data_IF_226944013536
#
_entry.id   IF_226944013536
#
_cell.length_a   1.000
_cell.length_b   1.000
_cell.length_c   1.000
_cell.angle_alpha   90.00
_cell.angle_beta   90.00
_cell.angle_gamma   90.00
#
_symmetry.space_group_name_H-M   'P 1'
#
loop_
_entity.id
_entity.type
_entity.pdbx_description
1 polymer ?
#
# COMPACT_ATOMS: atom_id res chain seq x y z
N UNK A 1 71.88 38.50 35.26
CA UNK A 1 70.84 37.93 35.68
C UNK A 1 69.61 37.67 34.73
N UNK A 2 69.65 36.59 34.61
CA UNK A 2 68.41 35.51 33.73
C UNK A 2 67.17 35.37 34.40
N UNK A 3 66.55 36.17 33.44
CA UNK A 3 64.51 35.57 33.80
C UNK A 3 64.36 34.34 33.12
N UNK A 4 63.87 33.39 33.92
CA UNK A 4 63.59 32.74 33.57
C UNK A 4 62.15 32.58 33.44
N UNK A 5 61.04 32.85 32.34
CA UNK A 5 60.22 32.92 32.28
C UNK A 5 59.28 31.11 31.83
N UNK A 6 58.79 30.60 33.36
CA UNK A 6 58.02 29.26 33.51
C UNK A 6 57.00 29.39 32.52
N UNK A 7 56.78 28.81 31.65
CA UNK A 7 55.53 28.62 30.92
C UNK A 7 54.61 27.67 31.79
N UNK A 8 53.63 27.96 32.28
CA UNK A 8 52.48 26.91 32.92
C UNK A 8 52.03 25.95 31.92
N UNK A 9 51.55 25.13 32.34
CA UNK A 9 51.10 23.89 31.13
C UNK A 9 49.21 24.32 31.21
N UNK A 10 48.61 24.87 30.45
CA UNK A 10 47.15 24.83 30.69
C UNK A 10 46.39 23.46 30.27
N UNK A 11 46.15 22.76 31.96
CA UNK A 11 45.47 22.07 32.19
C UNK A 11 44.40 22.02 31.22
N UNK A 12 44.01 21.09 29.65
CA UNK A 12 42.72 20.95 29.45
C UNK A 12 41.99 20.01 30.58
N UNK A 13 40.72 20.57 30.93
CA UNK A 13 39.55 20.17 31.65
C UNK A 13 38.81 18.89 30.70
N UNK A 14 39.15 17.65 31.06
CA UNK A 14 38.42 16.38 30.03
C UNK A 14 37.11 16.59 31.35
N UNK A 15 36.19 16.54 31.01
CA UNK A 15 35.07 16.21 31.69
C UNK A 15 34.32 14.46 31.58
N UNK A 16 34.90 13.64 32.37
CA UNK A 16 34.67 12.27 32.49
C UNK A 16 33.26 12.63 32.82
N UNK A 17 31.73 12.46 32.09
CA UNK A 17 30.62 12.13 32.14
C UNK A 17 30.14 10.70 32.93
N UNK A 18 30.45 10.32 34.25
CA UNK A 18 29.93 9.98 35.09
C UNK A 18 29.02 10.00 36.06
N UNK A 19 28.03 9.48 36.44
CA UNK A 19 26.94 9.42 37.21
C UNK A 19 25.79 10.25 37.31
N UNK A 20 24.58 9.46 36.99
CA UNK A 20 23.13 10.25 37.09
C UNK A 20 22.88 11.75 37.97
N UNK A 21 23.14 12.45 37.48
CA UNK A 21 22.18 13.55 38.04
C UNK A 21 22.04 14.75 36.56
N UNK A 22 20.30 14.42 36.27
CA UNK A 22 19.56 15.02 34.92
C UNK A 22 19.59 16.62 35.54
N UNK A 23 21.01 17.36 35.08
CA UNK A 23 20.69 18.64 35.13
C UNK A 23 20.53 18.74 33.64
N UNK A 24 19.27 19.49 33.42
CA UNK A 24 18.40 19.92 31.93
C UNK A 24 19.67 20.31 31.39
N UNK A 25 20.06 19.61 30.61
CA UNK A 25 21.03 19.92 29.35
C UNK A 25 20.30 20.98 28.69
N UNK A 26 20.74 22.09 28.52
CA UNK A 26 19.78 23.60 28.02
C UNK A 26 19.74 23.02 26.44
N UNK A 27 18.62 22.78 26.33
CA UNK A 27 17.79 22.73 24.94
C UNK A 27 18.34 23.68 23.87
N UNK A 28 19.57 23.15 22.48
CA UNK A 28 19.45 24.05 21.93
C UNK A 28 18.22 24.78 21.05
N UNK A 29 17.86 25.82 20.86
CA UNK A 29 17.47 26.66 20.59
C UNK A 29 16.17 26.43 19.49
N UNK A 30 17.12 25.43 18.37
CA UNK A 30 16.20 24.29 17.94
C UNK A 30 15.77 23.56 18.17
N UNK A 31 15.91 22.61 19.52
CA UNK A 31 15.00 21.46 20.01
C UNK A 31 14.11 21.87 20.86
N UNK A 32 14.18 23.55 21.60
CA UNK A 32 13.01 24.22 22.27
C UNK A 32 12.36 24.76 20.60
N UNK A 33 12.41 24.86 19.51
CA UNK A 33 11.11 25.54 18.39
C UNK A 33 10.55 24.34 18.51
N UNK A 34 11.26 23.23 17.99
CA UNK A 34 10.49 21.69 17.46
C UNK A 34 9.73 21.19 19.22
N UNK A 35 9.89 21.64 20.30
CA UNK A 35 9.23 21.18 21.18
C UNK A 35 7.89 22.04 21.44
N UNK A 36 8.02 23.51 21.00
CA UNK A 36 6.82 24.22 21.06
C UNK A 36 6.07 24.32 20.05
N UNK A 37 6.36 23.78 18.63
CA UNK A 37 5.90 23.83 17.63
C UNK A 37 5.05 22.26 17.19
N UNK A 38 5.84 21.28 17.04
CA UNK A 38 5.56 19.93 16.78
C UNK A 38 3.94 19.62 17.65
N UNK A 39 4.16 19.70 18.99
CA UNK A 39 2.79 19.60 19.29
C UNK A 39 1.43 20.47 18.79
N UNK A 40 1.59 21.63 18.37
CA UNK A 40 0.46 22.31 17.81
C UNK A 40 0.53 22.26 16.60
N UNK A 41 0.94 21.02 15.42
CA UNK A 41 1.09 20.76 14.47
C UNK A 41 0.01 19.22 14.51
N UNK A 42 0.41 18.57 15.57
CA UNK A 42 -0.57 17.10 15.62
C UNK A 42 -1.82 17.10 15.07
N UNK A 43 -2.54 18.32 15.99
CA UNK A 43 -4.50 18.30 15.98
C UNK A 43 -4.24 18.64 14.34
N UNK A 44 -4.15 19.13 13.77
CA UNK A 44 -3.98 19.61 12.21
C UNK A 44 -3.59 18.87 11.19
N UNK A 45 -2.90 17.87 11.52
CA UNK A 45 -2.24 16.69 10.85
C UNK A 45 -3.50 15.45 11.25
N UNK A 46 -3.58 15.49 12.31
CA UNK A 46 -4.62 14.37 12.52
C UNK A 46 -6.36 14.98 12.06
N UNK A 47 -6.43 15.73 11.30
CA UNK A 47 -7.55 15.97 11.11
C UNK A 47 -7.83 16.12 9.73
N UNK A 48 -6.85 16.18 9.26
CA UNK A 48 -6.22 16.49 7.83
C UNK A 48 -6.24 14.49 7.12
N UNK A 49 -6.05 13.76 8.32
CA UNK A 49 -5.73 12.70 7.85
C UNK A 49 -7.33 11.49 8.48
N UNK A 50 -8.02 12.06 9.09
CA UNK A 50 -9.47 11.75 9.66
C UNK A 50 -10.55 11.99 8.34
N UNK A 51 -10.53 13.30 7.52
CA UNK A 51 -11.04 13.91 6.18
C UNK A 51 -10.62 12.79 5.28
N UNK A 52 -9.45 12.73 5.17
CA UNK A 52 -8.78 11.89 3.87
C UNK A 52 -9.22 10.40 4.38
N UNK A 53 -9.04 9.73 5.36
CA UNK A 53 -9.89 8.43 5.35
C UNK A 53 -11.50 8.21 5.61
N UNK A 54 -12.15 9.37 5.69
CA UNK A 54 -13.23 9.79 5.67
C UNK A 54 -14.00 9.59 4.20
N UNK A 55 -13.09 10.48 3.35
CA UNK A 55 -13.35 10.02 2.17
C UNK A 55 -12.76 9.13 1.55
N UNK A 56 -12.01 8.71 1.68
CA UNK A 56 -11.14 7.04 1.26
C UNK A 56 -12.21 6.14 1.40
N UNK A 57 -12.81 5.91 2.42
CA UNK A 57 -13.71 5.13 3.34
C UNK A 57 -15.00 5.15 2.19
N UNK A 58 -15.69 6.74 2.11
CA UNK A 58 -16.91 7.30 0.92
C UNK A 58 -16.62 6.54 -0.31
N UNK A 59 -15.17 6.88 -0.82
CA UNK A 59 -15.11 6.36 -2.01
C UNK A 59 -14.86 4.49 -2.55
N UNK A 60 -14.30 4.35 -1.46
CA UNK A 60 -14.10 2.81 -1.43
C UNK A 60 -15.47 2.07 -1.74
N UNK A 61 -16.79 2.60 -0.68
CA UNK A 61 -18.51 2.59 -0.44
C UNK A 61 -19.15 2.41 -2.11
N UNK A 62 -19.01 3.44 -2.43
CA UNK A 62 -19.55 4.26 -4.00
C UNK A 62 -18.72 2.80 -4.77
N UNK A 63 -17.32 2.45 -4.78
CA UNK A 63 -16.84 1.89 -5.54
C UNK A 63 -16.84 0.21 -5.81
N UNK A 64 -17.21 0.30 -4.72
CA UNK A 64 -17.77 -1.35 -4.26
C UNK A 64 -19.23 -1.50 -4.98
N UNK A 65 -20.08 -0.52 -4.60
CA UNK A 65 -21.79 -0.49 -5.81
C UNK A 65 -21.21 -0.57 -7.23
N UNK A 66 -20.58 0.18 -7.35
CA UNK A 66 -20.47 0.34 -8.67
C UNK A 66 -19.74 -1.45 -9.16
N UNK A 67 -18.86 -1.66 -8.87
CA UNK A 67 -18.05 -2.69 -9.11
C UNK A 67 -19.11 -3.78 -9.06
N UNK A 68 -19.86 -4.05 -7.80
CA UNK A 68 -21.37 -4.70 -7.72
C UNK A 68 -22.27 -4.91 -9.49
N UNK A 69 -22.54 -3.72 -10.19
CA UNK A 69 -22.80 -3.52 -10.97
C UNK A 69 -22.44 -3.91 -12.14
N UNK A 70 -21.09 -3.76 -12.24
CA UNK A 70 -20.40 -4.10 -13.61
C UNK A 70 -20.20 -5.41 -13.40
N UNK A 71 -20.43 -6.42 -12.33
CA UNK A 71 -20.06 -7.53 -11.93
C UNK A 71 -21.58 -8.13 -12.71
N UNK A 72 -22.35 -7.69 -12.62
CA UNK A 72 -24.00 -8.05 -12.80
C UNK A 72 -24.11 -8.12 -14.40
N UNK A 73 -23.42 -7.13 -15.03
CA UNK A 73 -23.63 -6.60 -16.79
C UNK A 73 -22.59 -7.55 -17.02
N UNK A 74 -21.00 -8.17 -16.52
CA UNK A 74 -20.01 -9.10 -17.08
C UNK A 74 -21.33 -10.22 -17.04
N UNK A 75 -21.63 -10.62 -15.73
CA UNK A 75 -22.59 -12.21 -15.80
C UNK A 75 -23.42 -12.21 -16.58
N UNK A 76 -24.43 -11.31 -17.24
CA UNK A 76 -25.48 -11.50 -17.87
C UNK A 76 -24.70 -11.26 -19.41
N UNK A 77 -23.55 -10.65 -19.36
CA UNK A 77 -23.14 -10.77 -21.09
C UNK A 77 -22.40 -12.09 -21.42
N UNK A 78 -21.95 -12.64 -20.13
CA UNK A 78 -21.64 -13.95 -19.94
C UNK A 78 -22.25 -15.22 -20.22
N UNK A 79 -23.35 -15.01 -19.50
CA UNK A 79 -24.64 -15.97 -19.66
C UNK A 79 -25.38 -15.87 -20.93
N UNK A 80 -25.46 -14.96 -21.79
CA UNK A 80 -26.03 -14.40 -23.20
C UNK A 80 -25.18 -15.29 -24.12
N UNK A 81 -23.70 -15.30 -24.32
CA UNK A 81 -22.71 -15.59 -24.86
C UNK A 81 -23.12 -17.11 -24.68
N UNK A 82 -23.25 -17.60 -23.46
CA UNK A 82 -23.11 -18.88 -23.29
C UNK A 82 -24.36 -20.15 -23.52
N UNK A 83 -25.44 -19.22 -23.53
CA UNK A 83 -26.99 -19.04 -23.74
C UNK A 83 -26.82 -19.42 -25.60
N UNK A 84 -26.27 -18.27 -26.36
CA UNK A 84 -26.36 -18.65 -27.54
C UNK A 84 -25.09 -19.72 -28.11
N UNK A 85 -24.28 -20.11 -27.28
CA UNK A 85 -23.32 -21.18 -27.53
C UNK A 85 -24.18 -22.54 -27.23
N UNK A 86 -24.59 -22.61 -26.39
CA UNK A 86 -25.39 -23.98 -26.12
C UNK A 86 -26.74 -23.99 -27.03
N UNK A 87 -27.38 -22.96 -27.53
CA UNK A 87 -27.91 -23.02 -28.74
C UNK A 87 -27.66 -23.41 -30.12
N UNK A 88 -26.37 -23.10 -30.23
CA UNK A 88 -25.59 -23.60 -31.55
C UNK A 88 -24.93 -25.06 -31.49
N UNK A 89 -24.73 -25.37 -30.20
CA UNK A 89 -24.55 -26.57 -29.78
C UNK A 89 -25.70 -27.85 -30.08
N UNK A 90 -26.97 -26.92 -29.59
CA UNK A 90 -27.79 -28.27 -29.05
C UNK A 90 -28.72 -27.85 -31.15
N UNK A 91 -28.33 -27.33 -32.00
CA UNK A 91 -28.82 -28.41 -33.11
C UNK A 91 -29.09 -29.14 -33.44
N UNK A 92 -30.34 -30.13 -33.50
CA UNK A 92 -30.13 -31.22 -33.71
C UNK A 92 -29.54 -32.15 -35.24
N UNK A 93 -28.50 -32.24 -35.00
CA UNK A 93 -27.56 -33.10 -36.21
C UNK A 93 -28.55 -34.02 -36.51
N UNK A 94 -29.47 -33.52 -37.77
CA UNK A 94 -30.58 -34.76 -38.12
C UNK A 94 -29.67 -35.54 -38.94
N UNK A 95 -28.97 -36.49 -38.27
CA UNK A 95 -28.71 -37.78 -39.39
C UNK A 95 -29.23 -38.30 -40.51
N UNK A 96 -28.79 -37.69 -41.55
CA UNK A 96 -29.34 -37.55 -42.89
C UNK A 96 -27.84 -37.68 -43.93
N UNK A 97 -27.47 -38.74 -43.96
CA UNK A 97 -26.65 -39.83 -44.75
C UNK A 97 -25.65 -39.56 -45.68
N UNK A 98 -24.57 -39.31 -45.07
CA UNK A 98 -23.32 -39.36 -46.29
C UNK A 98 -22.06 -40.04 -45.26
N UNK A 99 -21.32 -41.04 -45.75
CA UNK A 99 -20.31 -41.27 -45.52
C UNK A 99 -19.19 -40.34 -46.10
N UNK A 100 -18.19 -40.08 -44.34
CA UNK A 100 -16.63 -39.40 -45.02
C UNK A 100 -16.27 -39.32 -43.80
N UNK A 101 -15.39 -40.45 -43.23
CA UNK A 101 -14.45 -40.66 -42.51
C UNK A 101 -13.68 -39.27 -41.63
N UNK A 102 -14.36 -37.99 -41.41
CA UNK A 102 -13.39 -36.74 -40.36
C UNK A 102 -12.91 -37.54 -39.32
N UNK A 103 -11.50 -37.56 -39.03
CA UNK A 103 -10.56 -37.84 -37.78
C UNK A 103 -11.26 -37.25 -36.37
N UNK A 104 -11.71 -37.72 -35.35
CA UNK A 104 -11.94 -37.33 -34.50
C UNK A 104 -10.56 -36.89 -33.67
N UNK A 105 -10.65 -35.83 -33.38
CA UNK A 105 -8.85 -35.00 -32.80
C UNK A 105 -9.11 -35.29 -31.46
N UNK A 106 -7.77 -36.26 -30.41
CA UNK A 106 -8.10 -36.33 -29.15
C UNK A 106 -7.57 -35.15 -28.78
N UNK A 107 -8.67 -34.54 -28.23
CA UNK A 107 -8.75 -33.57 -27.27
C UNK A 107 -8.20 -33.81 -25.94
N UNK A 108 -8.12 -34.86 -25.58
CA UNK A 108 -7.89 -36.08 -24.23
C UNK A 108 -6.87 -36.19 -23.48
N UNK A 109 -5.58 -35.77 -24.21
CA UNK A 109 -4.38 -36.52 -24.48
C UNK A 109 -3.50 -35.21 -23.11
N UNK A 110 -3.83 -34.20 -22.59
CA UNK A 110 -3.07 -32.64 -21.93
C UNK A 110 -3.70 -33.23 -20.27
N UNK A 111 -4.08 -34.13 -19.57
CA UNK A 111 -4.36 -34.07 -18.12
C UNK A 111 -3.74 -35.72 -17.89
N UNK A 112 -2.60 -36.22 -18.71
CA UNK A 112 -1.31 -36.67 -17.90
C UNK A 112 -0.01 -36.03 -17.43
#
# INVERSE_FOLDING_TARGET
>A
MLRRTATLPFRRSYTTSTGNSEKPRTASPHAQWYRDIVPAMIPIFLLGSAVYLGLQLWQTRLSHEKYIHQARERVEQLEAQVQALTQQGDQPVSDGNASESVKQGSWWNWRR
#
